data_IF_969149556746
#
_entry.id   IF_969149556746
#
_cell.length_a   1.000
_cell.length_b   1.000
_cell.length_c   1.000
_cell.angle_alpha   90.00
_cell.angle_beta   90.00
_cell.angle_gamma   90.00
#
_symmetry.space_group_name_H-M   'P 1'
#
loop_
_entity.id
_entity.type
_entity.pdbx_description
1 polymer ?
#
# COMPACT_ATOMS: atom_id res chain seq x y z
N UNK A 1 17.66 -21.36 -50.55
CA UNK A 1 17.56 -19.48 -50.51
C UNK A 1 18.76 -18.59 -49.80
N UNK A 2 19.88 -18.12 -50.63
CA UNK A 2 20.67 -17.54 -50.25
C UNK A 2 20.90 -15.95 -50.92
N UNK A 3 20.38 -14.91 -50.32
CA UNK A 3 21.04 -13.46 -50.65
C UNK A 3 21.16 -13.06 -50.02
N UNK A 4 22.81 -12.53 -50.20
CA UNK A 4 23.54 -11.74 -49.61
C UNK A 4 23.47 -10.61 -50.61
N UNK A 5 23.57 -8.99 -49.88
CA UNK A 5 23.92 -8.00 -50.25
C UNK A 5 23.99 -6.60 -49.39
N UNK A 6 24.94 -6.30 -48.67
CA UNK A 6 25.24 -5.29 -48.87
C UNK A 6 25.32 -3.79 -48.41
N UNK A 7 26.10 -3.42 -47.26
CA UNK A 7 26.24 -2.16 -46.71
C UNK A 7 26.08 -0.72 -47.96
N UNK A 8 25.85 -0.09 -47.41
CA UNK A 8 26.80 1.35 -47.35
C UNK A 8 26.75 2.23 -46.52
N UNK A 9 27.58 2.61 -45.71
CA UNK A 9 28.26 4.10 -45.32
C UNK A 9 27.77 5.27 -45.80
N UNK A 10 26.91 5.91 -44.72
CA UNK A 10 26.96 7.13 -45.00
C UNK A 10 27.46 8.30 -44.25
N UNK A 11 28.66 8.82 -43.92
CA UNK A 11 29.23 9.42 -43.00
C UNK A 11 29.00 11.35 -43.87
N UNK A 12 28.38 11.95 -42.35
CA UNK A 12 28.21 13.37 -42.91
C UNK A 12 28.74 14.14 -41.64
N UNK A 13 30.18 14.53 -42.04
CA UNK A 13 31.20 15.73 -41.48
C UNK A 13 30.14 16.95 -41.77
N UNK A 14 29.73 17.38 -40.49
CA UNK A 14 29.67 19.00 -40.51
C UNK A 14 30.28 19.49 -39.40
N UNK A 15 31.61 20.03 -40.12
CA UNK A 15 32.66 21.33 -39.20
C UNK A 15 32.09 22.82 -39.28
N UNK A 16 32.30 22.97 -38.26
CA UNK A 16 31.88 25.04 -38.15
C UNK A 16 31.39 25.43 -36.90
N UNK A 17 31.40 26.70 -36.50
CA UNK A 17 32.75 27.35 -36.31
C UNK A 17 32.73 28.25 -34.93
N UNK A 18 33.28 28.70 -34.11
CA UNK A 18 33.31 29.48 -32.89
C UNK A 18 32.68 30.92 -33.06
N UNK A 19 32.48 30.66 -31.27
CA UNK A 19 32.64 32.27 -30.91
C UNK A 19 32.50 32.37 -29.20
N UNK A 20 33.46 32.95 -28.75
CA UNK A 20 33.00 33.99 -27.42
C UNK A 20 32.31 33.14 -25.42
N UNK A 21 33.16 33.00 -25.20
CA UNK A 21 33.99 33.84 -24.00
C UNK A 21 32.89 34.75 -23.21
N UNK A 22 32.24 34.21 -22.06
CA UNK A 22 31.93 35.24 -20.39
C UNK A 22 31.86 33.87 -19.41
N UNK A 23 33.10 34.50 -18.95
CA UNK A 23 33.43 33.75 -17.50
C UNK A 23 32.41 34.82 -16.47
N UNK A 24 31.30 33.96 -16.16
CA UNK A 24 30.38 34.77 -15.10
C UNK A 24 29.81 33.78 -13.54
N UNK A 25 30.44 34.04 -12.93
CA UNK A 25 29.97 32.85 -11.72
C UNK A 25 28.48 32.83 -11.83
N UNK A 26 27.53 31.89 -11.57
CA UNK A 26 26.16 32.00 -11.54
C UNK A 26 25.91 30.68 -10.94
N UNK A 27 24.99 30.41 -10.22
CA UNK A 27 24.28 29.16 -9.41
C UNK A 27 23.39 28.26 -10.69
N UNK A 28 23.79 26.52 -10.39
CA UNK A 28 23.14 25.76 -11.92
C UNK A 28 22.16 25.93 -11.19
N UNK A 29 20.91 26.20 -12.56
CA UNK A 29 19.70 25.91 -12.85
C UNK A 29 19.34 24.56 -13.30
N UNK A 30 18.87 23.59 -12.17
CA UNK A 30 18.37 21.82 -13.14
C UNK A 30 17.05 22.08 -13.48
N UNK A 31 16.99 22.52 -14.82
CA UNK A 31 15.86 22.02 -15.62
C UNK A 31 14.79 21.48 -15.06
N UNK A 32 13.90 22.36 -14.56
CA UNK A 32 12.30 22.46 -13.96
C UNK A 32 11.69 21.61 -15.08
N UNK A 33 11.69 19.90 -14.71
CA UNK A 33 10.68 19.85 -15.87
C UNK A 33 9.50 19.36 -14.97
N UNK A 34 8.72 19.89 -15.80
CA UNK A 34 7.15 20.49 -15.55
C UNK A 34 6.36 19.06 -15.77
N UNK A 35 6.71 17.83 -14.95
CA UNK A 35 5.66 16.65 -14.57
C UNK A 35 5.33 17.10 -13.37
N UNK A 36 4.03 17.29 -13.70
CA UNK A 36 2.95 17.49 -12.53
C UNK A 36 2.95 16.00 -12.31
N UNK A 37 3.49 15.28 -11.52
CA UNK A 37 3.12 13.86 -10.87
C UNK A 37 3.03 14.44 -9.26
N UNK A 38 1.86 14.21 -9.41
CA UNK A 38 1.16 14.39 -7.99
C UNK A 38 1.44 13.33 -7.04
N UNK A 39 2.71 13.96 -6.39
CA UNK A 39 3.51 13.42 -5.28
C UNK A 39 2.41 13.16 -3.97
N UNK A 40 1.35 11.63 -4.46
CA UNK A 40 1.03 11.36 -3.33
C UNK A 40 1.84 11.35 -2.27
N UNK A 41 1.44 12.07 -1.28
CA UNK A 41 2.74 12.31 0.15
C UNK A 41 2.11 10.62 0.62
N UNK A 42 2.43 9.65 0.23
CA UNK A 42 2.35 8.50 1.39
C UNK A 42 2.89 8.60 2.94
N UNK A 43 2.16 9.67 3.80
CA UNK A 43 2.49 10.03 4.79
C UNK A 43 1.82 8.96 5.85
N UNK A 44 2.91 7.93 6.04
CA UNK A 44 2.96 7.31 7.32
C UNK A 44 2.35 7.85 8.30
N UNK A 45 1.20 7.99 9.09
CA UNK A 45 0.55 8.87 10.16
C UNK A 45 1.53 8.65 11.66
N UNK A 46 1.91 10.05 11.64
CA UNK A 46 2.44 10.28 12.95
C UNK A 46 2.18 9.51 13.96
N UNK A 47 2.99 9.53 14.81
CA UNK A 47 2.70 8.52 16.25
C UNK A 47 1.52 8.68 16.85
N UNK A 48 1.13 10.20 17.39
CA UNK A 48 -0.01 10.94 18.00
C UNK A 48 -1.28 10.92 17.21
N UNK A 49 -0.99 10.78 15.91
CA UNK A 49 -2.31 10.33 14.65
C UNK A 49 -2.86 8.69 14.68
N UNK A 50 -2.07 8.28 15.37
CA UNK A 50 -1.75 6.81 15.41
C UNK A 50 -3.12 6.19 16.85
N UNK A 51 -3.16 6.77 17.10
CA UNK A 51 -3.52 6.96 19.07
C UNK A 51 -5.10 7.06 18.52
N UNK A 52 -4.70 8.53 18.52
CA UNK A 52 -6.54 8.91 17.61
C UNK A 52 -7.18 8.30 16.64
N UNK A 53 -6.61 7.91 15.90
CA UNK A 53 -7.27 6.84 15.01
C UNK A 53 -7.45 5.59 15.79
N UNK A 54 -6.68 4.58 16.54
CA UNK A 54 -7.34 4.07 17.45
C UNK A 54 -8.25 4.26 17.79
N UNK A 55 -8.66 5.51 18.75
CA UNK A 55 -9.90 5.98 19.86
C UNK A 55 -11.29 6.25 18.37
N UNK A 56 -10.99 5.62 17.74
CA UNK A 56 -11.92 5.64 16.63
C UNK A 56 -12.57 4.39 15.90
N UNK A 57 -11.85 3.45 16.71
CA UNK A 57 -12.16 1.78 16.59
C UNK A 57 -12.58 1.02 17.40
N UNK A 58 -13.07 -0.30 17.83
CA UNK A 58 -13.12 -0.67 19.06
C UNK A 58 -12.78 -1.76 18.86
N UNK A 59 -11.10 -2.25 19.77
CA UNK A 59 -10.47 -3.37 19.39
C UNK A 59 -11.44 -4.71 20.36
N UNK A 60 -11.17 -5.88 20.40
CA UNK A 60 -11.46 -7.04 21.82
C UNK A 60 -10.26 -7.02 21.71
N UNK A 61 -9.45 -7.09 21.65
CA UNK A 61 -8.52 -7.41 22.16
C UNK A 61 -7.49 -6.35 21.91
N UNK A 62 -5.94 -6.05 22.69
CA UNK A 62 -5.22 -5.23 22.05
C UNK A 62 -4.28 -6.16 21.30
N UNK A 63 -3.99 -5.53 20.12
CA UNK A 63 -3.07 -5.77 18.91
C UNK A 63 -1.51 -5.65 19.09
N UNK A 64 -0.64 -7.06 19.24
CA UNK A 64 0.85 -6.65 19.10
C UNK A 64 1.31 -5.40 18.04
N UNK A 65 1.04 -5.15 17.19
CA UNK A 65 1.64 -4.48 15.88
C UNK A 65 0.02 -4.02 15.42
N UNK A 66 0.57 -3.13 14.98
CA UNK A 66 -0.81 -1.79 14.03
C UNK A 66 -0.23 -1.15 13.06
N UNK A 67 -0.22 -1.24 11.34
CA UNK A 67 -0.30 -0.09 10.48
C UNK A 67 -1.31 0.01 10.32
N UNK A 68 -1.49 1.67 10.47
CA UNK A 68 -2.69 2.52 9.99
C UNK A 68 -2.38 3.24 8.17
N UNK A 69 -3.31 3.15 7.59
CA UNK A 69 -3.48 4.05 6.77
C UNK A 69 -5.01 4.43 6.45
N UNK A 70 -4.52 6.01 6.15
CA UNK A 70 -6.27 7.00 5.56
C UNK A 70 -6.54 6.81 4.37
N UNK A 71 -7.70 6.98 3.71
CA UNK A 71 -7.65 6.53 2.56
C UNK A 71 -7.66 8.45 2.42
N UNK A 72 -7.41 8.99 1.03
CA UNK A 72 -7.10 9.80 0.56
C UNK A 72 -8.17 11.39 0.99
N UNK A 73 -9.16 10.64 0.71
CA UNK A 73 -10.80 10.74 1.21
C UNK A 73 -11.19 11.26 2.55
N UNK A 74 -10.26 10.83 3.42
CA UNK A 74 -10.93 11.00 4.67
C UNK A 74 -11.66 9.97 5.52
N UNK A 75 -13.10 9.48 4.81
CA UNK A 75 -13.71 8.86 5.05
C UNK A 75 -13.83 7.12 4.79
N UNK A 76 -12.44 6.73 4.70
CA UNK A 76 -12.13 5.54 4.82
C UNK A 76 -10.76 5.41 5.72
N UNK A 77 -10.87 4.34 6.60
CA UNK A 77 -9.79 4.10 7.12
C UNK A 77 -9.69 2.33 6.74
N UNK A 78 -7.93 2.66 6.66
CA UNK A 78 -7.55 0.97 6.85
C UNK A 78 -6.57 0.22 7.74
N UNK A 79 -6.83 -0.81 8.40
CA UNK A 79 -5.39 -1.12 9.40
C UNK A 79 -5.19 -2.33 9.13
N UNK A 80 -3.52 -2.51 8.98
CA UNK A 80 -3.43 -4.05 9.28
C UNK A 80 -3.03 -4.27 10.88
N UNK A 81 -3.91 -5.05 11.17
CA UNK A 81 -3.55 -5.66 12.68
C UNK A 81 -2.66 -6.35 12.87
N UNK A 82 -2.08 -7.33 14.11
CA UNK A 82 -1.28 -8.23 14.69
C UNK A 82 -1.83 -8.61 16.26
N UNK A 83 -2.00 -9.86 16.08
CA UNK A 83 -2.45 -9.78 17.18
C UNK A 83 -1.79 -11.27 17.83
N UNK A 84 -1.97 -11.42 19.09
CA UNK A 84 -1.34 -12.80 19.53
C UNK A 84 -2.04 -14.08 19.21
N UNK A 85 -0.96 -14.92 18.89
CA UNK A 85 -1.67 -16.36 18.34
C UNK A 85 -3.14 -16.58 19.07
N UNK A 86 -3.11 -16.59 20.53
CA UNK A 86 -4.18 -16.98 21.47
C UNK A 86 -5.57 -15.82 20.86
N UNK A 87 -5.12 -14.59 20.54
CA UNK A 87 -6.31 -13.17 20.83
C UNK A 87 -6.61 -13.69 19.17
N UNK A 88 -5.65 -14.38 17.93
CA UNK A 88 -6.06 -14.22 16.84
C UNK A 88 -7.27 -15.80 16.97
N UNK A 89 -6.94 -16.72 17.68
CA UNK A 89 -8.17 -17.09 17.44
C UNK A 89 -9.22 -16.86 18.25
N UNK A 90 -9.32 -16.65 19.17
CA UNK A 90 -10.55 -15.86 19.92
C UNK A 90 -11.02 -14.96 19.14
N UNK A 91 -10.54 -14.02 18.41
CA UNK A 91 -11.44 -13.25 17.46
C UNK A 91 -12.29 -14.26 16.04
N UNK A 92 -11.14 -15.29 15.43
CA UNK A 92 -11.50 -16.02 14.58
C UNK A 92 -12.84 -17.12 15.04
N UNK A 93 -12.88 -17.44 16.17
CA UNK A 93 -13.86 -17.99 16.69
C UNK A 93 -15.12 -16.98 16.72
N UNK A 94 -15.06 -15.64 16.98
CA UNK A 94 -16.28 -15.15 17.69
C UNK A 94 -16.91 -14.08 16.21
N UNK A 95 -15.72 -13.95 15.30
CA UNK A 95 -16.00 -13.76 13.59
C UNK A 95 -16.53 -14.80 13.58
N UNK A 96 -16.69 -16.02 12.75
CA UNK A 96 -17.21 -17.61 12.78
C UNK A 96 -18.66 -17.68 13.10
N UNK A 97 -18.69 -17.36 14.44
CA UNK A 97 -19.74 -17.13 15.46
C UNK A 97 -20.80 -16.40 15.18
N UNK A 98 -20.57 -15.65 13.86
CA UNK A 98 -21.45 -14.25 13.14
C UNK A 98 -21.94 -14.88 12.06
N UNK A 99 -20.94 -16.19 11.54
CA UNK A 99 -21.22 -16.22 9.91
C UNK A 99 -20.21 -16.48 9.63
N UNK A 100 -20.38 -17.46 8.17
CA UNK A 100 -19.29 -18.08 7.40
C UNK A 100 -18.41 -16.43 7.11
N UNK A 101 -17.23 -16.84 6.73
CA UNK A 101 -16.20 -15.76 6.28
C UNK A 101 -16.38 -16.14 4.49
N UNK A 102 -16.42 -15.03 4.05
CA UNK A 102 -16.11 -15.11 2.46
C UNK A 102 -14.61 -14.68 2.29
N UNK A 103 -14.06 -15.73 1.44
CA UNK A 103 -12.83 -16.20 0.45
C UNK A 103 -12.31 -14.65 -0.05
N UNK A 104 -11.77 -14.13 0.37
CA UNK A 104 -10.92 -12.63 -0.44
C UNK A 104 -9.62 -13.02 -0.94
N UNK A 105 -9.23 -12.53 -1.93
CA UNK A 105 -7.99 -12.02 -2.27
C UNK A 105 -7.59 -10.42 -2.59
N UNK A 106 -6.29 -10.24 -1.42
CA UNK A 106 -5.69 -8.91 -1.58
C UNK A 106 -4.71 -8.99 -2.13
N UNK A 107 -4.88 -7.51 -3.15
CA UNK A 107 -3.59 -7.42 -3.75
C UNK A 107 -2.54 -6.54 -2.52
N UNK A 108 -1.26 -7.03 -2.41
CA UNK A 108 -0.52 -6.80 -1.27
C UNK A 108 -0.20 -5.13 -1.82
N UNK A 109 0.08 -4.04 -0.88
CA UNK A 109 0.21 -2.94 -1.20
C UNK A 109 1.83 -2.66 -0.76
N UNK A 110 2.49 -2.12 -0.48
CA UNK A 110 3.99 -1.11 -0.35
C UNK A 110 4.16 -0.83 1.08
N UNK A 111 2.61 -0.60 1.92
CA UNK A 111 2.65 0.07 3.21
C UNK A 111 2.48 -1.49 4.12
N UNK A 112 1.98 -2.60 3.52
CA UNK A 112 1.32 -3.60 4.57
C UNK A 112 2.53 -4.08 5.12
N UNK A 113 2.84 -4.85 6.10
CA UNK A 113 3.89 -5.21 6.60
C UNK A 113 5.09 -6.47 5.57
N UNK A 114 5.90 -6.38 6.04
CA UNK A 114 7.04 -7.20 5.40
C UNK A 114 6.50 -8.36 5.06
N UNK A 115 5.66 -8.77 5.89
CA UNK A 115 5.76 -10.58 6.35
C UNK A 115 4.51 -10.80 5.61
N UNK A 116 3.30 -9.91 5.06
CA UNK A 116 2.36 -9.61 4.23
C UNK A 116 3.21 -9.73 3.05
N UNK A 117 3.80 -8.89 2.32
CA UNK A 117 4.19 -8.92 1.43
C UNK A 117 5.29 -9.97 0.85
N UNK A 118 6.13 -10.85 1.89
CA UNK A 118 6.81 -11.85 1.65
C UNK A 118 5.43 -12.84 1.70
N UNK A 119 4.36 -12.97 2.17
CA UNK A 119 3.45 -14.06 1.87
C UNK A 119 2.75 -14.24 0.57
N UNK A 120 2.56 -12.89 -0.33
CA UNK A 120 1.88 -12.56 -1.83
C UNK A 120 2.93 -13.07 -2.28
N UNK A 121 4.14 -13.24 -2.11
CA UNK A 121 5.37 -13.26 -2.85
C UNK A 121 5.70 -14.84 -3.46
N UNK A 122 5.13 -15.70 -2.19
CA UNK A 122 5.25 -17.21 -1.73
C UNK A 122 3.74 -17.57 -2.52
N UNK A 123 3.21 -16.60 -3.04
CA UNK A 123 1.79 -17.37 -3.08
C UNK A 123 1.54 -17.29 -5.10
N UNK A 124 1.42 -18.29 -5.67
CA UNK A 124 1.58 -18.59 -7.42
C UNK A 124 0.88 -17.41 -8.02
N UNK A 125 -0.39 -16.32 -7.38
CA UNK A 125 -1.09 -15.44 -7.71
C UNK A 125 -0.83 -14.10 -7.14
N UNK A 126 0.98 -13.76 -6.37
CA UNK A 126 1.05 -12.59 -6.11
C UNK A 126 -0.21 -11.90 -5.23
N UNK A 127 -1.46 -12.46 -4.53
CA UNK A 127 -1.67 -12.63 -3.14
C UNK A 127 -1.81 -12.54 -2.44
N UNK A 128 -2.50 -12.14 -1.27
CA UNK A 128 -2.62 -12.15 0.21
C UNK A 128 -4.24 -12.83 -0.07
N UNK A 129 -4.08 -14.12 0.81
CA UNK A 129 -5.24 -14.73 0.39
C UNK A 129 -5.99 -15.10 2.26
N UNK A 130 -7.53 -14.54 2.16
CA UNK A 130 -8.23 -14.81 3.62
C UNK A 130 -9.30 -14.50 3.55
N UNK A 131 -10.18 -14.74 4.77
CA UNK A 131 -11.36 -14.61 4.71
C UNK A 131 -12.27 -13.25 5.34
N UNK A 132 -12.84 -13.09 4.30
CA UNK A 132 -13.51 -11.70 4.94
C UNK A 132 -14.85 -11.77 5.60
N UNK A 133 -15.15 -11.15 6.64
CA UNK A 133 -16.52 -10.94 7.38
C UNK A 133 -16.61 -9.44 7.92
N UNK A 134 -18.05 -9.39 8.55
CA UNK A 134 -18.46 -8.00 8.69
C UNK A 134 -17.89 -7.30 10.13
N UNK A 135 -17.25 -6.12 9.58
CA UNK A 135 -16.61 -5.62 10.83
C UNK A 135 -17.04 -5.05 11.80
N UNK A 136 -18.35 -5.42 12.22
CA UNK A 136 -19.64 -5.11 13.00
C UNK A 136 -18.79 -4.80 14.77
N UNK A 137 -18.45 -5.56 14.73
CA UNK A 137 -17.62 -5.91 16.10
C UNK A 137 -16.47 -4.59 16.17
N UNK A 138 -16.31 -4.11 15.46
CA UNK A 138 -14.68 -3.69 15.24
C UNK A 138 -14.82 -1.66 14.89
N UNK A 139 -16.13 -1.30 14.81
CA UNK A 139 -15.98 -0.03 14.66
C UNK A 139 -16.88 0.74 15.26
N UNK A 140 -17.08 1.61 15.69
CA UNK A 140 -18.05 2.96 16.11
C UNK A 140 -18.42 4.31 15.58
N UNK A 141 -19.43 4.86 15.55
CA UNK A 141 -19.14 6.05 15.07
C UNK A 141 -18.05 6.71 15.16
N UNK A 142 -18.13 8.13 13.87
CA UNK A 142 -18.70 7.74 12.57
C UNK A 142 -18.70 6.91 11.40
N UNK A 143 -17.94 5.93 11.48
CA UNK A 143 -18.30 4.57 11.11
C UNK A 143 -19.44 3.75 10.78
N UNK A 144 -20.00 3.74 9.82
CA UNK A 144 -21.17 2.60 9.93
C UNK A 144 -21.20 1.13 9.21
N UNK A 145 -20.28 0.44 8.51
CA UNK A 145 -19.40 -0.19 7.38
C UNK A 145 -18.33 -0.91 7.61
N UNK A 146 -17.64 -1.50 7.56
CA UNK A 146 -16.79 -2.34 7.19
C UNK A 146 -16.66 -3.99 6.78
N UNK A 147 -15.69 -4.38 6.82
CA UNK A 147 -14.91 -5.65 6.62
C UNK A 147 -13.57 -6.05 7.35
N UNK A 148 -14.15 -6.99 8.12
CA UNK A 148 -12.38 -7.52 8.32
C UNK A 148 -11.89 -8.90 8.31
N UNK A 149 -10.74 -8.87 7.11
CA UNK A 149 -9.78 -9.92 6.62
C UNK A 149 -9.40 -10.63 7.35
N UNK A 150 -9.03 -11.50 7.93
CA UNK A 150 -8.17 -12.59 8.68
C UNK A 150 -7.52 -13.34 7.92
N UNK A 151 -6.67 -12.97 7.47
CA UNK A 151 -5.35 -13.32 6.49
C UNK A 151 -4.78 -14.97 6.90
N UNK A 152 -4.55 -15.86 6.21
CA UNK A 152 -4.59 -17.39 6.27
C UNK A 152 -3.46 -17.87 6.53
N UNK A 153 -3.13 -18.55 7.65
CA UNK A 153 -1.98 -18.91 7.94
C UNK A 153 -1.08 -17.77 8.82
N UNK A 154 -1.66 -16.71 9.16
CA UNK A 154 -1.13 -15.82 9.61
C UNK A 154 -2.07 -15.13 10.96
N UNK A 155 -1.45 -14.37 11.87
CA UNK A 155 -1.73 -13.94 12.63
C UNK A 155 -2.62 -12.37 12.38
N UNK A 156 -2.34 -11.79 11.30
CA UNK A 156 -2.16 -10.89 10.76
C UNK A 156 -4.30 -10.42 10.17
N UNK A 157 -4.44 -9.37 10.64
CA UNK A 157 -6.38 -8.91 9.92
C UNK A 157 -6.19 -7.52 9.35
N UNK A 158 -6.78 -7.70 8.30
CA UNK A 158 -6.77 -6.69 7.70
C UNK A 158 -7.82 -5.36 7.76
N UNK A 159 -8.45 -4.65 8.58
CA UNK A 159 -9.64 -3.96 8.82
C UNK A 159 -9.84 -2.64 7.76
N UNK A 160 -11.39 -2.84 7.00
CA UNK A 160 -11.18 -1.84 6.56
C UNK A 160 -12.90 -1.22 6.59
N UNK A 161 -12.87 0.07 7.16
CA UNK A 161 -13.98 0.58 7.70
C UNK A 161 -14.54 2.00 6.43
N UNK A 162 -15.02 2.53 6.69
CA UNK A 162 -16.35 3.08 6.09
C UNK A 162 -17.16 4.07 6.38
N UNK A 163 -17.14 5.63 6.42
CA UNK A 163 -17.57 6.59 7.21
C UNK A 163 -19.16 6.74 6.49
N UNK A 164 -20.20 6.97 7.58
CA UNK A 164 -21.80 7.21 6.94
C UNK A 164 -21.76 8.66 6.14
#
# INVERSE_FOLDING_TARGET
MHAKRLFPVLLVIFSGLSTLSCSENGQVPNPQNTNSNRQITVSSPQPDENEELGALITLPYEPEDVVWRKSGDGRSLLAVLRFSPEDTRKIRESLTAGGQGTPRSITPEDWFPAELQAQSEANPDAMIIGEAFPATLFFQPPYGAGTITAVSGTDFFILELTAK
#
